data_IF_016629790022
#
_entry.id   IF_016629790022
#
_cell.length_a   1.000
_cell.length_b   1.000
_cell.length_c   1.000
_cell.angle_alpha   90.00
_cell.angle_beta   90.00
_cell.angle_gamma   90.00
#
_symmetry.space_group_name_H-M   'P 1'
#
loop_
_entity.id
_entity.type
_entity.pdbx_description
1 polymer ?
#
# COMPACT_ATOMS: atom_id res chain seq x y z
N UNK A 1 -29.63 -7.20 26.23
CA UNK A 1 -27.89 -7.27 26.04
C UNK A 1 -28.29 -7.68 24.49
N UNK A 2 -28.92 -9.10 23.88
CA UNK A 2 -28.74 -9.49 22.61
C UNK A 2 -29.29 -8.64 21.82
N UNK A 3 -30.23 -7.94 21.91
CA UNK A 3 -30.77 -6.76 20.89
C UNK A 3 -29.76 -5.82 21.01
N UNK A 4 -29.10 -5.00 22.09
CA UNK A 4 -28.26 -3.96 21.63
C UNK A 4 -27.06 -4.28 20.63
N UNK A 5 -26.38 -5.38 20.82
CA UNK A 5 -25.17 -6.09 19.91
C UNK A 5 -25.78 -6.24 18.84
N UNK A 6 -27.16 -6.58 18.48
CA UNK A 6 -27.19 -7.19 17.14
C UNK A 6 -27.44 -5.63 16.18
N UNK A 7 -28.10 -4.61 16.87
CA UNK A 7 -28.24 -3.81 16.33
C UNK A 7 -26.99 -2.83 16.32
N UNK A 8 -26.04 -3.01 16.86
CA UNK A 8 -24.56 -2.02 16.58
C UNK A 8 -23.57 -2.82 16.17
N UNK A 9 -24.01 -3.99 15.43
CA UNK A 9 -23.45 -4.89 14.59
C UNK A 9 -24.19 -4.55 12.89
N UNK A 10 -25.54 -4.44 13.05
CA UNK A 10 -26.12 -3.96 12.11
C UNK A 10 -25.74 -2.47 11.63
N UNK A 11 -25.69 -1.84 12.62
CA UNK A 11 -25.77 -0.09 12.30
C UNK A 11 -23.48 -0.19 11.92
N UNK A 12 -22.97 -0.70 11.96
CA UNK A 12 -21.87 -1.00 11.92
C UNK A 12 -21.30 -1.74 10.36
N UNK A 13 -22.42 -2.80 10.09
CA UNK A 13 -22.84 -3.49 8.56
C UNK A 13 -23.52 -2.31 7.57
N UNK A 14 -24.43 -2.00 7.92
CA UNK A 14 -24.52 -0.63 6.86
C UNK A 14 -23.77 0.54 7.20
N UNK A 15 -23.00 0.97 7.81
CA UNK A 15 -22.52 1.54 7.14
C UNK A 15 -20.27 1.31 6.37
N UNK A 16 -20.28 0.17 6.68
CA UNK A 16 -19.71 -0.74 5.89
C UNK A 16 -19.98 -1.09 4.17
N UNK A 17 -21.34 -1.58 4.42
CA UNK A 17 -21.64 -2.08 2.82
C UNK A 17 -22.13 -0.52 2.17
N UNK A 18 -22.84 0.49 2.91
CA UNK A 18 -22.78 1.89 2.26
C UNK A 18 -22.31 2.31 1.32
N UNK A 19 -23.00 2.44 -0.19
CA UNK A 19 -22.05 2.48 -1.31
C UNK A 19 -21.20 3.97 -2.04
N UNK A 20 -21.84 4.67 -0.84
CA UNK A 20 -21.51 6.16 -0.93
C UNK A 20 -21.01 6.32 0.72
N UNK A 21 -20.16 6.65 0.45
CA UNK A 21 -19.06 6.89 2.13
C UNK A 21 -20.23 8.48 2.41
N UNK A 22 -20.45 8.22 3.70
CA UNK A 22 -21.28 9.57 4.33
C UNK A 22 -20.81 11.01 4.48
N UNK A 23 -21.55 11.63 4.25
CA UNK A 23 -20.73 13.02 4.75
C UNK A 23 -20.49 13.15 6.04
N UNK A 24 -19.48 13.47 6.61
CA UNK A 24 -19.10 13.68 7.53
C UNK A 24 -19.48 13.89 9.11
N UNK A 25 -20.69 15.02 8.93
CA UNK A 25 -21.62 14.45 9.77
C UNK A 25 -22.58 13.89 10.02
N UNK A 26 -22.60 12.87 9.02
CA UNK A 26 -23.78 12.15 8.93
C UNK A 26 -23.05 10.60 9.96
N UNK A 27 -21.92 10.40 9.70
CA UNK A 27 -20.87 9.46 10.72
C UNK A 27 -21.16 9.91 12.13
N UNK A 28 -20.57 11.07 12.35
CA UNK A 28 -20.98 11.58 13.82
C UNK A 28 -22.47 11.68 14.00
N UNK A 29 -23.29 11.89 13.29
CA UNK A 29 -25.15 11.63 13.92
C UNK A 29 -25.04 9.82 13.93
N UNK A 30 -24.45 9.27 13.59
CA UNK A 30 -24.32 7.64 13.73
C UNK A 30 -24.10 7.35 14.63
N UNK A 31 -22.71 7.99 15.20
CA UNK A 31 -22.10 7.63 16.28
C UNK A 31 -22.52 7.77 17.70
N UNK A 32 -22.92 9.11 17.63
CA UNK A 32 -24.14 9.86 18.60
C UNK A 32 -25.08 9.18 19.35
N UNK A 33 -25.70 8.91 18.41
CA UNK A 33 -27.01 7.82 18.31
C UNK A 33 -26.85 6.42 18.74
N UNK A 34 -25.63 5.91 17.90
CA UNK A 34 -25.44 4.63 18.73
C UNK A 34 -24.82 4.52 20.40
N UNK A 35 -24.39 5.61 20.63
CA UNK A 35 -24.09 5.97 21.92
C UNK A 35 -24.88 6.16 23.10
N UNK A 36 -25.83 6.63 22.61
CA UNK A 36 -27.11 7.33 23.14
C UNK A 36 -28.13 5.96 23.33
N UNK A 37 -28.41 5.24 21.85
CA UNK A 37 -28.78 3.70 22.15
C UNK A 37 -28.67 2.97 23.03
N UNK A 38 -27.16 2.34 23.16
CA UNK A 38 -26.22 1.73 24.04
C UNK A 38 -26.43 2.37 25.37
N UNK A 39 -26.35 3.58 25.59
CA UNK A 39 -26.71 3.83 26.82
C UNK A 39 -27.53 3.55 27.57
N UNK A 40 -28.93 3.44 26.57
CA UNK A 40 -30.60 3.25 27.24
C UNK A 40 -30.74 1.88 27.66
N UNK A 41 -29.84 1.34 26.67
CA UNK A 41 -30.79 -0.66 26.53
C UNK A 41 -29.76 -1.71 27.81
N UNK A 42 -28.47 -1.04 27.53
CA UNK A 42 -27.70 -1.79 27.95
C UNK A 42 -26.70 -0.97 29.27
N UNK A 43 -26.55 0.20 29.74
CA UNK A 43 -25.83 0.46 30.54
C UNK A 43 -24.03 0.44 30.66
N UNK A 44 -23.67 0.58 31.27
CA UNK A 44 -22.22 0.71 31.56
C UNK A 44 -21.24 -0.47 30.40
N UNK A 45 -21.91 -1.22 30.30
CA UNK A 45 -21.28 -2.10 29.42
C UNK A 45 -21.76 -2.10 27.98
N UNK A 46 -23.09 -1.69 27.54
CA UNK A 46 -23.28 -1.15 26.59
C UNK A 46 -23.02 -0.19 25.72
N UNK A 47 -22.93 0.94 26.66
CA UNK A 47 -21.74 2.32 26.22
C UNK A 47 -20.25 1.38 25.60
N UNK A 48 -19.41 0.94 26.75
CA UNK A 48 -18.27 0.74 26.54
C UNK A 48 -18.33 0.11 24.91
N UNK A 49 -19.14 -1.03 24.32
CA UNK A 49 -19.32 -2.06 23.39
C UNK A 49 -19.80 -1.07 22.11
N UNK A 50 -20.84 0.04 22.18
CA UNK A 50 -20.73 1.24 21.65
C UNK A 50 -19.83 1.71 20.96
N UNK A 51 -19.23 2.50 21.73
CA UNK A 51 -18.39 3.28 21.56
C UNK A 51 -16.88 2.44 21.06
N UNK A 52 -16.74 1.13 21.38
CA UNK A 52 -16.02 0.43 20.42
C UNK A 52 -16.04 0.42 19.06
N UNK A 53 -17.32 -0.03 18.75
CA UNK A 53 -18.03 -0.30 17.50
C UNK A 53 -17.91 1.01 16.48
N UNK A 54 -18.14 2.19 17.02
CA UNK A 54 -17.89 3.45 16.50
C UNK A 54 -16.37 3.97 16.37
N UNK A 55 -15.74 3.23 17.29
CA UNK A 55 -14.17 3.48 16.85
C UNK A 55 -13.99 2.99 15.93
N UNK A 56 -14.24 1.49 15.76
CA UNK A 56 -13.35 0.68 14.98
C UNK A 56 -13.66 1.29 13.74
N UNK A 57 -15.29 1.22 13.13
CA UNK A 57 -16.38 2.00 12.41
C UNK A 57 -15.23 3.24 11.98
N UNK A 58 -14.78 4.12 12.76
CA UNK A 58 -14.58 5.46 11.83
C UNK A 58 -13.29 5.13 12.04
N UNK A 59 -12.51 4.04 12.80
CA UNK A 59 -11.15 4.14 11.87
C UNK A 59 -11.06 3.03 10.62
N UNK A 60 -11.81 2.18 9.93
CA UNK A 60 -12.07 2.14 9.37
C UNK A 60 -12.21 2.79 8.00
N UNK A 61 -13.53 4.09 8.02
CA UNK A 61 -13.74 4.58 7.31
C UNK A 61 -12.72 5.88 7.48
N UNK A 62 -12.03 6.32 8.02
CA UNK A 62 -10.72 7.12 8.04
C UNK A 62 -9.77 6.49 7.15
N UNK A 63 -9.31 5.20 7.20
CA UNK A 63 -8.14 4.38 6.41
C UNK A 63 -9.08 4.12 5.02
N UNK A 64 -9.61 3.98 4.76
CA UNK A 64 -10.11 4.52 3.37
C UNK A 64 -10.64 5.89 2.96
N UNK A 65 -10.99 6.50 3.68
CA UNK A 65 -10.17 8.16 3.17
C UNK A 65 -9.39 8.35 2.84
N UNK A 66 -8.43 7.81 3.82
CA UNK A 66 -7.06 8.19 3.31
C UNK A 66 -6.25 7.53 1.94
N UNK A 67 -6.36 6.40 2.04
CA UNK A 67 -6.27 5.63 0.53
C UNK A 67 -6.76 5.71 -0.23
N UNK A 68 -8.03 6.54 -0.47
CA UNK A 68 -8.32 7.36 -1.91
C UNK A 68 -8.03 8.92 -1.77
N UNK A 69 -7.58 9.61 -1.04
CA UNK A 69 -7.09 10.68 -1.09
C UNK A 69 -5.58 10.59 -1.60
N UNK A 70 -5.17 9.83 -0.94
CA UNK A 70 -3.36 9.17 -1.49
C UNK A 70 -3.63 8.84 -3.26
N UNK A 71 -4.54 8.62 -4.05
CA UNK A 71 -4.76 7.89 -5.06
C UNK A 71 -4.16 9.52 -6.59
N UNK A 72 -3.17 8.78 -7.40
CA UNK A 72 -3.23 10.62 -8.03
C UNK A 72 -4.19 10.65 -8.74
N UNK A 73 -4.58 11.52 -9.14
CA UNK A 73 -5.87 12.32 -9.55
C UNK A 73 -5.86 12.02 -11.30
N UNK A 74 -6.84 11.49 -11.94
CA UNK A 74 -7.24 11.56 -13.08
C UNK A 74 -6.07 12.24 -14.35
N UNK A 75 -6.51 13.93 -14.17
CA UNK A 75 -5.93 14.57 -15.36
C UNK A 75 -4.16 14.53 -15.17
N UNK A 76 -3.37 14.28 -13.81
CA UNK A 76 -2.30 13.81 -14.30
C UNK A 76 -1.96 12.67 -14.48
N UNK A 77 -2.64 11.58 -15.25
CA UNK A 77 -2.50 10.50 -16.36
C UNK A 77 -1.19 10.70 -17.24
N UNK A 78 -0.38 10.21 -17.41
CA UNK A 78 0.69 9.84 -18.78
C UNK A 78 1.98 11.41 -18.44
N UNK A 79 1.51 12.10 -17.20
CA UNK A 79 2.36 13.03 -17.20
C UNK A 79 3.90 12.81 -16.42
N UNK A 80 5.09 13.26 -16.90
CA UNK A 80 6.24 13.13 -16.51
C UNK A 80 6.80 13.58 -15.28
N UNK A 81 7.00 13.02 -14.15
CA UNK A 81 7.40 13.37 -12.49
C UNK A 81 8.66 12.85 -12.62
N UNK A 82 9.62 13.84 -11.65
CA UNK A 82 10.88 13.52 -11.09
C UNK A 82 10.51 12.82 -9.71
N UNK A 83 10.93 11.83 -9.08
CA UNK A 83 10.34 11.25 -7.58
C UNK A 83 11.51 10.70 -6.90
N UNK A 84 11.68 11.16 -5.33
CA UNK A 84 12.87 10.58 -5.17
C UNK A 84 12.13 9.90 -3.75
N UNK A 85 12.03 8.38 -3.60
CA UNK A 85 11.78 7.42 -2.75
C UNK A 85 12.81 6.03 -2.44
N UNK A 86 11.92 5.78 -1.40
CA UNK A 86 12.82 4.59 -1.19
C UNK A 86 11.69 3.29 -1.39
N UNK A 87 13.18 2.21 -1.53
CA UNK A 87 12.62 0.59 -2.37
C UNK A 87 12.71 -0.24 -1.01
N UNK A 88 11.57 -0.93 -0.35
CA UNK A 88 11.50 -0.85 0.99
C UNK A 88 11.18 -2.54 0.88
N UNK A 89 10.54 -3.11 -0.26
CA UNK A 89 10.22 -4.11 -0.83
C UNK A 89 11.08 -4.91 -2.07
N UNK A 90 11.89 -6.36 -1.91
CA UNK A 90 12.15 -6.92 -2.98
C UNK A 90 11.97 -6.93 -4.48
N UNK A 91 12.66 -6.02 -5.37
CA UNK A 91 11.81 -5.94 -6.66
C UNK A 91 11.61 -6.99 -7.11
N UNK A 92 10.76 -7.48 -8.51
CA UNK A 92 10.50 -8.53 -8.73
C UNK A 92 10.81 -8.73 -10.10
N UNK A 93 11.45 -9.42 -10.97
CA UNK A 93 11.94 -9.71 -12.07
C UNK A 93 11.20 -9.86 -13.17
N UNK A 94 10.19 -9.81 -13.70
CA UNK A 94 9.40 -10.63 -14.87
C UNK A 94 9.64 -10.18 -16.06
N UNK A 95 9.36 -10.95 -16.78
CA UNK A 95 9.33 -11.01 -18.26
C UNK A 95 10.19 -9.67 -19.15
N UNK A 96 11.85 -9.69 -18.32
CA UNK A 96 12.70 -8.62 -19.09
C UNK A 96 12.78 -7.63 -18.07
N UNK A 97 11.12 -7.34 -17.32
CA UNK A 97 11.09 -6.17 -16.85
C UNK A 97 11.54 -6.22 -15.36
N UNK A 98 11.64 -4.69 -14.62
CA UNK A 98 11.83 -4.94 -12.98
C UNK A 98 10.71 -3.95 -12.44
N UNK A 99 10.01 -5.28 -11.40
CA UNK A 99 9.15 -4.30 -10.68
C UNK A 99 8.98 -4.62 -9.38
N UNK A 100 8.75 -2.95 -8.85
CA UNK A 100 9.42 -2.55 -7.19
C UNK A 100 8.18 -1.44 -6.97
N UNK A 101 7.71 -1.33 -5.43
CA UNK A 101 6.69 -0.32 -4.58
C UNK A 101 8.56 0.97 -4.30
N UNK A 102 8.08 1.99 -5.04
CA UNK A 102 8.60 3.31 -4.31
C UNK A 102 7.84 3.75 -3.58
N UNK A 103 8.41 3.85 -2.49
CA UNK A 103 7.76 4.82 -1.23
C UNK A 103 8.69 6.03 -1.01
N UNK A 104 7.40 6.98 -1.28
CA UNK A 104 7.96 8.57 -1.47
C UNK A 104 7.83 9.03 0.35
N UNK A 105 8.47 9.83 0.42
CA UNK A 105 8.22 10.41 1.98
C UNK A 105 6.97 11.29 2.20
N UNK A 106 6.22 11.43 2.89
CA UNK A 106 5.01 11.92 3.27
C UNK A 106 5.04 13.39 2.33
N UNK A 107 3.95 13.77 1.23
CA UNK A 107 3.76 14.22 0.45
C UNK A 107 4.15 15.82 1.42
N UNK A 108 5.16 16.82 0.86
CA UNK A 108 5.49 17.32 1.03
C UNK A 108 4.23 18.82 0.54
N UNK A 109 3.69 20.01 0.76
CA UNK A 109 2.52 20.37 -0.31
C UNK A 109 2.85 20.53 -1.48
N UNK A 110 4.09 21.12 -2.25
CA UNK A 110 4.37 21.23 -3.58
C UNK A 110 3.85 20.23 -4.65
N UNK A 111 3.72 18.76 -4.43
CA UNK A 111 3.40 17.93 -5.19
C UNK A 111 2.67 16.86 -4.48
N UNK A 112 1.56 16.69 -5.06
CA UNK A 112 0.35 15.55 -4.88
C UNK A 112 0.85 14.29 -5.28
N UNK A 113 2.35 13.53 -5.14
CA UNK A 113 2.42 12.45 -5.16
C UNK A 113 2.09 11.27 -4.19
N UNK A 114 1.50 10.63 -5.00
CA UNK A 114 1.31 9.02 -3.91
C UNK A 114 2.40 8.46 -3.09
N UNK A 115 2.40 8.26 -1.54
CA UNK A 115 3.12 7.55 -0.99
C UNK A 115 3.55 6.52 -1.40
N UNK A 116 2.74 5.40 -1.89
CA UNK A 116 3.22 4.16 -2.77
C UNK A 116 2.65 4.05 -4.68
N UNK A 117 4.04 4.00 -5.06
CA UNK A 117 4.14 4.06 -6.25
C UNK A 117 4.14 2.53 -6.79
N UNK A 118 3.73 1.93 -7.86
CA UNK A 118 4.06 0.41 -8.53
C UNK A 118 5.10 1.08 -9.38
N UNK A 119 6.21 1.04 -9.96
CA UNK A 119 7.25 1.50 -10.78
C UNK A 119 7.37 -0.17 -11.33
N UNK A 120 7.75 0.25 -12.85
CA UNK A 120 7.73 -0.93 -14.04
C UNK A 120 9.32 -0.27 -14.97
N UNK A 121 10.28 -0.86 -14.25
CA UNK A 121 11.40 -0.11 -14.78
C UNK A 121 12.18 -1.52 -15.96
N UNK A 122 12.08 -1.10 -17.41
CA UNK A 122 11.92 -2.24 -18.51
C UNK A 122 13.48 -1.96 -18.98
N UNK A 123 14.10 -2.92 -19.86
CA UNK A 123 15.49 -3.57 -20.25
C UNK A 123 16.58 -3.37 -19.64
N UNK A 124 16.77 -2.19 -19.63
CA UNK A 124 18.35 -1.90 -18.86
C UNK A 124 18.10 -1.83 -17.22
N UNK A 125 17.10 -2.14 -16.67
CA UNK A 125 17.06 -1.67 -15.35
C UNK A 125 18.30 -2.34 -14.24
N UNK A 126 19.08 -1.54 -13.88
CA UNK A 126 19.48 -1.64 -12.76
C UNK A 126 19.47 -3.22 -11.45
N UNK A 127 20.34 -3.01 -11.33
CA UNK A 127 20.28 -4.22 -9.75
C UNK A 127 19.92 -3.34 -8.68
N UNK A 128 18.81 -3.51 -8.10
CA UNK A 128 18.52 -2.54 -7.24
C UNK A 128 17.39 -3.66 -6.24
N UNK A 129 18.18 -3.12 -4.68
CA UNK A 129 17.77 -3.43 -3.43
C UNK A 129 17.11 -3.13 -2.44
N UNK A 130 16.65 -3.41 -1.44
CA UNK A 130 15.69 -2.94 -0.61
C UNK A 130 16.56 -2.26 0.33
N UNK A 131 15.78 -0.88 0.62
CA UNK A 131 16.60 -0.06 1.35
C UNK A 131 17.50 1.06 1.29
N UNK A 132 17.52 1.00 -0.35
CA UNK A 132 17.82 2.40 -1.38
C UNK A 132 16.78 3.30 -1.41
N UNK A 133 17.62 4.53 -1.63
CA UNK A 133 17.28 5.23 -2.02
C UNK A 133 17.33 6.03 -3.67
N UNK A 134 16.04 6.44 -4.71
CA UNK A 134 16.14 6.57 -5.89
C UNK A 134 15.51 7.81 -6.57
N UNK A 135 16.47 8.56 -6.94
CA UNK A 135 15.60 9.66 -8.09
C UNK A 135 15.35 9.03 -8.95
N UNK A 136 13.80 9.25 -9.92
CA UNK A 136 13.74 8.58 -10.73
C UNK A 136 13.07 9.84 -11.66
N UNK A 137 12.87 9.72 -12.66
CA UNK A 137 12.25 10.19 -13.89
C UNK A 137 10.90 9.26 -14.21
N UNK A 138 9.46 9.68 -13.58
CA UNK A 138 8.32 8.51 -14.03
C UNK A 138 7.61 8.83 -14.83
N UNK A 139 7.04 8.08 -15.75
CA UNK A 139 5.68 8.12 -16.34
C UNK A 139 4.41 7.63 -15.40
N UNK A 140 3.50 8.42 -14.55
CA UNK A 140 2.83 7.98 -13.78
C UNK A 140 1.40 7.89 -14.69
N UNK A 141 0.54 6.73 -14.08
CA UNK A 141 -1.03 6.71 -14.49
C UNK A 141 -1.87 6.72 -12.93
N UNK A 142 -3.02 7.17 -12.90
CA UNK A 142 -3.80 6.59 -11.66
C UNK A 142 -3.85 5.35 -11.77
N UNK A 143 -4.08 4.24 -10.48
CA UNK A 143 -4.24 3.37 -10.08
C UNK A 143 -5.82 2.49 -11.16
N UNK A 144 -5.36 1.82 -12.25
CA UNK A 144 -7.08 1.40 -12.93
C UNK A 144 -5.94 -0.21 -13.23
N UNK A 145 -7.28 -0.73 -13.02
CA UNK A 145 -7.55 -2.34 -13.26
C UNK A 145 -9.01 -2.19 -14.77
N UNK A 146 -8.74 -3.30 -15.30
CA UNK A 146 -9.58 -4.18 -16.05
C UNK A 146 -10.41 -4.93 -15.35
N UNK A 147 -11.79 -4.41 -15.22
CA UNK A 147 -12.95 -5.25 -14.13
C UNK A 147 -13.82 -6.34 -15.09
N UNK A 148 -12.79 -7.56 -15.43
CA UNK A 148 -13.44 -8.51 -16.35
C UNK A 148 -14.39 -9.84 -15.11
N UNK A 149 -15.33 -10.06 -15.12
CA UNK A 149 -16.31 -10.81 -14.29
C UNK A 149 -15.50 -12.41 -14.23
N UNK A 150 -14.90 -12.53 -13.30
CA UNK A 150 -14.34 -13.80 -13.10
C UNK A 150 -13.03 -14.14 -12.93
N UNK A 151 -12.04 -12.50 -13.15
CA UNK A 151 -10.80 -12.52 -13.43
C UNK A 151 -10.22 -11.88 -11.98
N UNK A 152 -8.80 -11.72 -12.05
CA UNK A 152 -8.11 -11.35 -10.92
C UNK A 152 -8.51 -9.61 -10.83
N UNK A 153 -8.88 -8.89 -9.93
CA UNK A 153 -9.52 -7.44 -10.16
C UNK A 153 -8.48 -7.17 -9.18
N UNK A 154 -7.01 -6.18 -10.10
CA UNK A 154 -6.04 -6.06 -10.32
C UNK A 154 -6.03 -4.55 -9.88
N UNK A 155 -7.39 -3.26 -9.73
CA UNK A 155 -7.39 -2.74 -8.89
C UNK A 155 -7.69 -2.76 -7.65
N UNK A 156 -8.25 -3.40 -7.41
CA UNK A 156 -8.54 -4.18 -5.76
C UNK A 156 -7.34 -4.48 -5.40
N UNK A 157 -6.15 -5.29 -5.71
CA UNK A 157 -5.27 -4.92 -5.32
C UNK A 157 -4.38 -4.31 -4.91
N UNK A 158 -4.11 -3.27 -6.29
CA UNK A 158 -3.48 -2.56 -6.05
C UNK A 158 -4.02 -1.01 -4.57
N UNK A 159 -5.33 -1.32 -4.52
CA UNK A 159 -5.74 -0.56 -3.13
C UNK A 159 -5.52 -1.59 -2.15
N UNK A 160 -5.61 -2.35 -1.53
CA UNK A 160 -5.59 -3.52 -0.95
C UNK A 160 -3.91 -3.06 -0.20
N UNK A 161 -3.42 -3.17 -1.13
CA UNK A 161 -1.59 -2.84 -1.33
C UNK A 161 -1.10 -1.31 -0.88
N UNK A 162 -2.27 -0.97 -0.82
CA UNK A 162 -2.07 1.15 -0.51
C UNK A 162 -1.74 1.78 -2.22
N UNK A 163 -1.30 1.05 -2.85
CA UNK A 163 -1.03 2.09 -4.16
C UNK A 163 -1.50 2.99 -4.88
N UNK A 164 -1.14 4.23 -4.68
CA UNK A 164 -1.66 5.36 -5.02
C UNK A 164 -1.42 5.43 -6.32
N UNK A 165 -0.43 5.29 -7.27
CA UNK A 165 -0.19 5.41 -8.91
C UNK A 165 0.54 3.94 -8.83
N UNK A 166 0.51 3.89 -10.49
CA UNK A 166 1.29 2.72 -11.12
C UNK A 166 2.14 3.82 -12.10
N UNK A 167 3.71 3.78 -12.33
CA UNK A 167 4.39 4.19 -13.68
C UNK A 167 5.27 3.24 -14.39
N UNK A 168 6.27 4.33 -15.06
CA UNK A 168 7.06 3.13 -15.36
C UNK A 168 8.37 4.41 -15.94
N UNK A 169 9.56 4.05 -15.42
CA UNK A 169 10.29 4.66 -15.14
C UNK A 169 11.23 5.17 -16.83
N UNK A 170 11.05 6.28 -16.86
CA UNK A 170 11.74 6.61 -18.40
C UNK A 170 13.46 6.78 -18.15
N UNK A 171 13.60 6.74 -20.03
CA UNK A 171 15.45 6.97 -19.53
C UNK A 171 15.64 8.72 -19.83
N UNK A 172 16.34 8.79 -18.73
CA UNK A 172 16.95 10.16 -18.59
C UNK A 172 18.05 9.74 -17.77
N UNK A 173 19.15 10.45 -18.08
CA UNK A 173 19.91 10.88 -17.53
C UNK A 173 20.35 11.50 -16.01
N UNK A 174 18.90 11.11 -15.38
CA UNK A 174 18.51 11.75 -14.19
C UNK A 174 18.34 10.77 -13.19
N UNK A 175 18.03 9.39 -13.49
CA UNK A 175 17.95 8.08 -12.87
C UNK A 175 19.09 7.79 -11.99
N UNK A 176 18.64 7.95 -10.88
CA UNK A 176 19.89 8.46 -10.17
C UNK A 176 19.76 7.30 -8.49
N UNK A 177 21.04 6.36 -7.82
CA UNK A 177 20.44 6.20 -6.78
C UNK A 177 21.12 7.02 -6.04
N UNK A 178 20.39 7.75 -4.73
CA UNK A 178 21.47 8.85 -3.92
C UNK A 178 21.24 7.91 -2.48
N UNK A 179 22.51 8.93 -1.92
CA UNK A 179 22.78 7.94 -0.53
C UNK A 179 22.29 8.30 0.75
N UNK A 180 21.54 7.42 1.07
CA UNK A 180 20.54 7.65 2.39
C UNK A 180 20.89 7.96 3.41
N UNK A 181 20.33 9.27 4.25
CA UNK A 181 21.10 9.82 4.86
C UNK A 181 20.88 9.08 6.09
N UNK A 182 19.92 8.32 6.29
CA UNK A 182 19.46 7.14 7.65
C UNK A 182 18.71 6.28 7.05
N UNK A 183 18.60 5.29 7.80
CA UNK A 183 18.16 3.67 7.49
C UNK A 183 17.18 3.76 7.41
N UNK A 184 16.67 3.60 5.64
CA UNK A 184 15.25 3.87 5.67
C UNK A 184 14.93 2.27 5.35
N UNK A 185 13.65 1.95 6.08
CA UNK A 185 13.49 0.57 5.62
C UNK A 185 14.29 -0.48 6.45
N UNK A 186 15.06 -0.34 7.82
CA UNK A 186 16.09 -1.27 8.40
C UNK A 186 15.59 -2.55 8.46
N UNK A 187 14.16 -2.95 8.74
CA UNK A 187 13.92 -4.36 8.60
C UNK A 187 14.46 -4.95 7.14
N UNK A 188 13.90 -4.35 6.40
CA UNK A 188 14.44 -4.89 4.71
C UNK A 188 15.44 -4.73 3.98
N UNK A 189 16.28 -3.96 5.09
CA UNK A 189 17.75 -4.08 5.07
C UNK A 189 18.64 -4.77 5.57
N UNK A 190 18.32 -5.42 6.87
CA UNK A 190 18.96 -7.02 7.41
C UNK A 190 18.34 -7.61 6.27
N UNK A 191 17.52 -7.80 6.31
CA UNK A 191 16.95 -9.01 5.01
C UNK A 191 17.51 -8.79 3.48
N UNK A 192 17.75 -7.94 3.14
CA UNK A 192 18.83 -7.29 1.67
C UNK A 192 20.18 -8.15 2.30
N UNK A 193 20.63 -7.83 3.19
CA UNK A 193 22.27 -7.70 3.58
C UNK A 193 22.45 -9.75 3.83
N UNK A 194 21.01 -10.35 4.74
CA UNK A 194 21.36 -11.89 5.04
C UNK A 194 21.12 -12.56 3.14
N UNK A 195 20.26 -11.60 2.60
CA UNK A 195 19.93 -12.65 1.35
C UNK A 195 21.23 -12.65 0.47
N UNK A 196 21.70 -11.47 0.77
CA UNK A 196 23.12 -11.33 -0.37
C UNK A 196 24.34 -12.26 0.57
N UNK A 197 24.45 -12.36 1.99
CA UNK A 197 25.21 -13.13 2.75
C UNK A 197 24.90 -14.76 2.01
N UNK A 198 23.80 -15.16 1.70
CA UNK A 198 23.13 -16.31 1.90
C UNK A 198 23.28 -16.80 0.60
N UNK A 199 23.06 -15.66 -0.54
CA UNK A 199 23.10 -16.52 -2.01
C UNK A 199 24.32 -16.41 -2.64
N UNK A 200 26.29 -16.20 -2.03
CA UNK A 200 27.51 -16.23 -2.02
C UNK A 200 27.81 -17.95 -2.39
N UNK A 201 27.26 -18.66 -1.08
CA UNK A 201 27.63 -19.80 -0.70
C UNK A 201 26.47 -20.65 -1.56
N UNK A 202 25.76 -20.45 -2.20
CA UNK A 202 24.35 -21.20 -3.10
C UNK A 202 24.49 -20.65 -4.22
N UNK A 203 25.27 -20.20 -4.76
CA UNK A 203 26.01 -20.15 -6.11
C UNK A 203 26.11 -21.22 -7.30
N UNK A 204 25.16 -21.47 -8.24
CA UNK A 204 25.34 -22.63 -8.91
C UNK A 204 24.53 -24.07 -8.09
N UNK A 205 23.73 -23.54 -7.26
CA UNK A 205 22.56 -24.74 -6.50
C UNK A 205 21.13 -24.42 -7.22
N UNK A 206 20.77 -25.59 -7.68
CA UNK A 206 19.38 -25.31 -7.97
C UNK A 206 18.32 -24.77 -6.74
N UNK A 207 18.32 -25.00 -5.49
CA UNK A 207 18.15 -25.17 -4.58
C UNK A 207 17.73 -23.50 -3.81
N UNK A 208 18.81 -22.68 -4.73
CA UNK A 208 19.17 -21.54 -4.13
C UNK A 208 18.41 -20.27 -3.94
N UNK A 209 16.84 -20.92 -5.00
CA UNK A 209 16.30 -19.32 -5.01
C UNK A 209 15.07 -20.43 -4.23
N UNK A 210 14.58 -21.14 -3.85
CA UNK A 210 13.45 -21.91 -2.62
C UNK A 210 14.54 -21.28 -1.31
N UNK A 211 15.67 -21.89 -1.09
CA UNK A 211 16.20 -20.95 0.19
C UNK A 211 15.89 -20.04 0.55
N UNK A 212 16.85 -19.27 -0.30
CA UNK A 212 16.31 -17.51 -0.23
C UNK A 212 14.87 -16.72 -0.22
N UNK A 213 14.23 -17.44 -1.47
CA UNK A 213 12.38 -17.25 -1.08
C UNK A 213 12.04 -17.62 0.19
N UNK A 214 12.44 -18.63 1.41
CA UNK A 214 11.45 -19.22 2.18
C UNK A 214 12.29 -18.60 3.23
N UNK A 215 13.46 -18.40 3.34
CA UNK A 215 13.99 -17.46 4.16
C UNK A 215 13.88 -16.24 4.46
N UNK A 216 14.32 -15.25 3.42
CA UNK A 216 13.89 -13.98 3.68
C UNK A 216 13.02 -13.11 2.74
N UNK A 217 12.55 -14.50 2.12
CA UNK A 217 11.56 -13.54 1.09
C UNK A 217 11.71 -13.37 -0.48
N UNK A 218 12.89 -13.45 -0.74
CA UNK A 218 13.99 -12.88 -2.42
C UNK A 218 13.31 -13.56 -3.21
N UNK A 219 12.13 -13.57 -3.34
CA UNK A 219 11.26 -14.49 -4.76
C UNK A 219 12.13 -14.33 -6.04
N UNK A 220 12.84 -12.74 -6.06
CA UNK A 220 13.58 -12.55 -7.72
C UNK A 220 14.02 -13.29 -7.81
N UNK A 221 15.15 -14.36 -7.08
CA UNK A 221 15.82 -15.67 -7.42
C UNK A 221 15.17 -16.55 -7.99
N UNK A 222 13.25 -17.14 -7.75
CA UNK A 222 12.92 -17.74 -8.39
C UNK A 222 12.54 -17.67 -10.25
N UNK A 223 12.68 -16.41 -10.48
CA UNK A 223 12.08 -16.34 -12.03
C UNK A 223 13.11 -15.99 -12.97
N UNK A 224 14.19 -16.32 -12.43
CA UNK A 224 15.28 -16.63 -13.39
C UNK A 224 15.95 -17.95 -14.24
#
# INVERSE_FOLDING_TARGET
MLASAILAVLLALLLLFGQRLPPDYLLVAAAVAAIVVGALLAGRRGLVLAGLVVLVGARVVFSIHDALADRLPPDRTGTDISVTGSICEFPRRQDGSLRFVLETPLPGAATRVPQRILVTWYDTAPEIWPGEVWQLQLRVRPPRGSANPGTFDYERWLFSEGIGATGWVRESGENRRLPAKQPVCPASQVRAVLARRMAAPLTGREAAPYVLGLSVGAYQALAA
#
